data_IF_422466510014
#
_entry.id   IF_422466510014
#
_cell.length_a   1.000
_cell.length_b   1.000
_cell.length_c   1.000
_cell.angle_alpha   90.00
_cell.angle_beta   90.00
_cell.angle_gamma   90.00
#
_symmetry.space_group_name_H-M   'P 1'
#
loop_
_entity.id
_entity.type
_entity.pdbx_description
1 polymer ?
#
# COMPACT_ATOMS: atom_id res chain seq x y z
N UNK A 1 -18.18 10.16 7.10
CA UNK A 1 -18.73 11.81 6.64
C UNK A 1 -19.59 12.01 8.09
N UNK A 2 -20.34 10.99 9.02
CA UNK A 2 -21.20 11.86 9.92
C UNK A 2 -20.21 12.07 11.11
N UNK A 3 -18.83 11.60 11.13
CA UNK A 3 -18.32 11.72 12.08
C UNK A 3 -17.38 13.31 12.06
N UNK A 4 -17.37 13.82 10.97
CA UNK A 4 -16.24 14.84 10.68
C UNK A 4 -17.06 16.09 11.25
N UNK A 5 -18.65 16.57 11.10
CA UNK A 5 -18.80 17.73 11.56
C UNK A 5 -19.56 17.38 13.34
N UNK A 6 -19.08 16.17 13.85
CA UNK A 6 -19.15 16.52 15.44
C UNK A 6 -17.66 16.28 15.90
N UNK A 7 -16.45 16.52 15.39
CA UNK A 7 -14.99 16.51 15.93
C UNK A 7 -15.42 17.89 16.41
N UNK A 8 -14.31 18.08 17.28
CA UNK A 8 -13.77 19.12 17.68
C UNK A 8 -12.64 19.76 17.01
N UNK A 9 -11.42 18.59 16.89
CA UNK A 9 -10.45 19.04 16.26
C UNK A 9 -10.16 17.58 15.50
N UNK A 10 -9.28 18.31 13.68
CA UNK A 10 -9.10 17.12 12.83
C UNK A 10 -7.70 17.21 12.84
N UNK A 11 -6.98 16.11 12.89
CA UNK A 11 -5.65 16.18 12.03
C UNK A 11 -5.88 15.44 10.64
N UNK A 12 -4.67 16.24 10.05
CA UNK A 12 -4.81 15.78 8.48
C UNK A 12 -3.55 15.22 7.92
N UNK A 13 -2.76 14.67 7.12
CA UNK A 13 -1.42 14.69 6.47
C UNK A 13 -1.52 15.96 5.45
N UNK A 14 -0.31 16.78 5.18
CA UNK A 14 -0.51 17.85 4.36
C UNK A 14 -1.11 17.22 3.12
N UNK A 15 -1.02 16.25 2.18
CA UNK A 15 -1.87 15.85 1.02
C UNK A 15 -3.20 16.04 1.13
N UNK A 16 -3.97 15.76 1.94
CA UNK A 16 -5.27 16.18 2.08
C UNK A 16 -5.60 17.29 2.39
N UNK A 17 -6.87 18.21 1.08
CA UNK A 17 -6.76 19.39 1.28
C UNK A 17 -7.95 19.83 2.27
N UNK A 18 -7.88 21.09 3.43
CA UNK A 18 -8.70 21.50 4.49
C UNK A 18 -10.04 21.65 4.17
N UNK A 19 -10.42 22.00 2.59
CA UNK A 19 -11.98 21.86 2.30
C UNK A 19 -12.20 20.52 2.56
N UNK A 20 -11.45 19.27 2.31
CA UNK A 20 -12.87 18.54 2.85
C UNK A 20 -13.05 18.07 3.88
N UNK A 21 -12.85 19.31 5.36
CA UNK A 21 -13.42 19.11 6.44
C UNK A 21 -14.21 20.46 6.79
N UNK A 22 -13.63 21.56 6.00
CA UNK A 22 -14.10 22.99 6.04
C UNK A 22 -15.81 23.22 5.10
N UNK A 23 -15.37 22.33 4.01
CA UNK A 23 -16.75 21.51 3.66
C UNK A 23 -17.97 20.87 3.88
N UNK A 24 -17.89 20.89 5.24
CA UNK A 24 -18.58 19.49 5.91
C UNK A 24 -19.09 20.01 7.58
N UNK A 25 -18.09 21.39 7.76
CA UNK A 25 -18.73 22.63 9.09
C UNK A 25 -17.75 22.34 9.58
N UNK A 26 -16.74 22.12 9.85
CA UNK A 26 -15.01 22.57 10.66
C UNK A 26 -15.21 23.87 10.17
N UNK A 27 -14.63 24.84 11.45
CA UNK A 27 -13.74 25.65 11.22
C UNK A 27 -12.46 25.50 10.72
N UNK A 28 -11.79 26.09 10.13
CA UNK A 28 -10.80 26.36 9.54
C UNK A 28 -9.79 26.08 10.83
N UNK A 29 -10.03 26.40 12.00
CA UNK A 29 -9.04 26.42 13.22
C UNK A 29 -9.01 25.44 13.85
N UNK A 30 -9.93 24.57 13.76
CA UNK A 30 -10.14 23.44 13.82
C UNK A 30 -9.91 21.85 13.38
N UNK A 31 -8.76 22.36 12.07
CA UNK A 31 -8.57 21.54 10.85
C UNK A 31 -6.34 21.60 11.13
N UNK A 32 -6.12 21.30 11.66
CA UNK A 32 -4.64 21.20 12.12
C UNK A 32 -4.24 19.84 10.83
N UNK A 33 -2.94 20.44 10.13
CA UNK A 33 -2.25 19.86 9.05
C UNK A 33 -0.98 19.26 9.46
N UNK A 34 -0.46 18.21 9.44
CA UNK A 34 0.58 17.78 9.76
C UNK A 34 2.14 16.81 8.34
N UNK A 35 2.72 17.27 8.61
CA UNK A 35 3.83 17.32 6.85
C UNK A 35 4.48 15.93 6.99
N UNK A 36 3.82 15.30 7.42
CA UNK A 36 4.26 13.90 6.68
C UNK A 36 2.55 13.06 6.73
N UNK A 37 3.36 12.02 5.78
CA UNK A 37 2.06 10.68 5.56
C UNK A 37 2.63 9.74 6.66
N UNK A 38 1.52 9.23 7.51
CA UNK A 38 1.35 8.33 8.63
C UNK A 38 1.98 6.66 8.88
N UNK A 39 2.46 6.32 7.18
CA UNK A 39 2.61 4.92 7.54
C UNK A 39 3.88 5.01 7.68
N UNK A 40 4.86 6.35 7.63
CA UNK A 40 6.60 6.58 7.90
C UNK A 40 6.55 6.56 9.41
N UNK A 41 5.93 6.93 10.58
CA UNK A 41 5.66 6.47 12.24
C UNK A 41 6.12 5.10 12.28
N UNK A 42 5.87 3.78 11.50
CA UNK A 42 5.78 2.76 11.59
C UNK A 42 6.89 1.91 10.90
N UNK A 43 7.30 2.63 9.66
CA UNK A 43 8.40 2.13 9.00
C UNK A 43 9.87 2.94 8.79
N UNK A 44 9.89 3.89 9.32
CA UNK A 44 10.95 4.58 9.52
C UNK A 44 12.33 4.11 9.56
N UNK A 45 12.26 3.03 10.80
CA UNK A 45 12.89 1.94 11.24
C UNK A 45 13.34 0.38 10.57
N UNK A 46 12.30 0.44 9.43
CA UNK A 46 12.43 -0.81 8.54
C UNK A 46 13.62 -0.73 8.09
N UNK A 47 14.87 -2.11 7.53
CA UNK A 47 15.77 -2.32 6.69
C UNK A 47 15.52 -1.71 5.27
N UNK A 48 16.49 -1.49 4.96
CA UNK A 48 16.36 -1.53 3.34
C UNK A 48 16.65 -2.98 2.56
N UNK A 49 15.60 -2.44 1.35
CA UNK A 49 15.46 -3.44 0.71
C UNK A 49 17.00 -4.19 0.66
N UNK A 50 16.94 -6.04 0.74
CA UNK A 50 18.62 -6.25 -0.12
C UNK A 50 17.44 -7.71 -0.72
N UNK A 51 17.65 -7.37 -2.33
CA UNK A 51 17.75 -8.36 -3.00
C UNK A 51 18.08 -9.91 -2.82
N UNK A 52 19.13 -9.96 -2.52
CA UNK A 52 20.25 -11.23 -2.16
C UNK A 52 20.38 -11.12 -1.40
N UNK A 53 20.32 -11.32 0.10
CA UNK A 53 20.13 -11.71 1.29
C UNK A 53 20.06 -12.85 1.98
N UNK A 54 20.56 -13.84 2.38
CA UNK A 54 20.17 -14.98 2.82
C UNK A 54 19.11 -15.26 3.65
N UNK A 55 18.17 -14.01 4.16
CA UNK A 55 17.01 -13.63 4.79
C UNK A 55 15.55 -13.99 3.29
N UNK A 56 16.17 -12.94 2.46
CA UNK A 56 15.45 -13.58 1.11
C UNK A 56 15.76 -14.97 0.48
N UNK A 57 16.67 -15.52 0.93
CA UNK A 57 17.31 -17.45 0.85
C UNK A 57 15.90 -17.72 1.82
N UNK A 58 15.82 -17.31 2.86
CA UNK A 58 14.75 -18.11 3.73
C UNK A 58 13.75 -17.85 3.50
N UNK A 59 13.25 -17.17 3.25
CA UNK A 59 11.77 -16.96 2.65
C UNK A 59 11.22 -17.71 1.87
N UNK A 60 11.85 -17.48 0.60
CA UNK A 60 12.24 -17.82 -0.73
C UNK A 60 11.57 -19.71 -0.33
N UNK A 61 12.44 -20.65 0.43
CA UNK A 61 12.37 -21.98 1.20
C UNK A 61 11.28 -22.22 1.65
N UNK A 62 10.73 -20.79 2.98
CA UNK A 62 9.62 -21.08 3.87
C UNK A 62 8.34 -21.12 3.37
N UNK A 63 8.08 -20.34 1.90
CA UNK A 63 7.10 -20.19 0.90
C UNK A 63 6.86 -21.18 -0.01
N UNK A 64 7.96 -22.23 -0.32
CA UNK A 64 8.31 -22.99 -1.74
C UNK A 64 7.90 -22.40 -2.76
N UNK A 65 9.00 -20.99 -2.82
CA UNK A 65 9.41 -20.35 -4.35
C UNK A 65 10.11 -20.80 -5.02
N UNK A 66 9.53 -20.24 -6.25
CA UNK A 66 11.31 -19.94 -7.26
C UNK A 66 12.17 -19.46 -6.86
N UNK A 67 13.03 -19.56 -6.59
CA UNK A 67 14.58 -18.39 -6.04
C UNK A 67 14.87 -17.93 -7.30
N UNK A 68 14.58 -18.60 -8.21
CA UNK A 68 14.93 -17.65 -9.94
C UNK A 68 13.76 -16.87 -10.48
N UNK A 69 12.95 -16.64 -9.51
CA UNK A 69 11.47 -15.84 -10.47
C UNK A 69 11.69 -14.83 -9.04
N UNK A 70 11.35 -13.38 -9.43
CA UNK A 70 10.91 -12.41 -8.55
C UNK A 70 9.77 -12.77 -8.08
N UNK A 71 9.16 -12.02 -6.77
CA UNK A 71 8.36 -11.76 -6.04
C UNK A 71 7.24 -10.76 -6.48
N UNK A 72 5.97 -10.99 -6.69
CA UNK A 72 5.13 -10.11 -6.43
C UNK A 72 4.40 -10.08 -5.16
N UNK A 73 3.75 -9.35 -4.58
CA UNK A 73 2.97 -9.57 -3.84
C UNK A 73 1.74 -9.30 -3.93
N UNK A 74 0.32 -9.58 -3.96
CA UNK A 74 -1.18 -9.34 -4.26
C UNK A 74 -1.94 -9.09 -3.32
N UNK A 75 -2.26 -7.64 -3.17
CA UNK A 75 -3.26 -7.76 -1.98
C UNK A 75 -5.13 -7.30 -2.62
N UNK A 76 -5.59 -7.84 -2.44
CA UNK A 76 -6.96 -7.55 -2.43
C UNK A 76 -7.91 -6.24 -2.06
N UNK A 77 -8.68 -5.69 -2.74
CA UNK A 77 -9.39 -4.60 -2.62
C UNK A 77 -10.35 -4.61 -1.18
N UNK A 78 -10.40 -3.63 -0.77
CA UNK A 78 -11.26 -3.81 0.39
C UNK A 78 -12.95 -3.56 -0.19
N UNK A 79 -13.34 -4.35 -0.78
CA UNK A 79 -15.12 -4.49 -1.17
C UNK A 79 -16.20 -4.47 -0.81
N UNK A 80 -15.87 -4.70 0.89
CA UNK A 80 -17.17 -4.86 2.02
C UNK A 80 -17.11 -2.89 2.09
N UNK A 81 -16.05 -2.53 2.02
CA UNK A 81 -15.88 -1.10 2.56
C UNK A 81 -17.51 -0.09 1.88
N UNK A 82 -18.39 0.32 2.71
CA UNK A 82 -19.61 1.38 2.07
C UNK A 82 -19.30 2.26 0.80
N UNK A 83 -17.84 2.73 0.87
CA UNK A 83 -17.52 3.56 -0.46
C UNK A 83 -17.40 2.92 -1.39
N UNK A 84 -17.15 1.67 -1.68
CA UNK A 84 -16.90 1.10 -2.50
C UNK A 84 -18.06 0.23 -3.14
N UNK A 85 -18.26 0.98 -4.68
CA UNK A 85 -19.37 0.56 -5.21
C UNK A 85 -19.39 -0.57 -5.86
N UNK A 86 -18.35 -1.14 -6.22
CA UNK A 86 -18.16 -2.17 -7.23
C UNK A 86 -16.92 -3.07 -6.92
N UNK A 87 -16.90 -3.94 -6.76
CA UNK A 87 -16.20 -5.38 -6.81
C UNK A 87 -15.46 -5.32 -7.94
N UNK A 88 -13.98 -4.97 -8.72
CA UNK A 88 -13.62 -5.19 -9.51
C UNK A 88 -13.00 -6.82 -10.11
N UNK A 89 -12.95 -7.40 -10.73
CA UNK A 89 -12.20 -8.93 -11.05
C UNK A 89 -11.23 -8.53 -11.33
N UNK A 90 -10.13 -7.19 -11.42
CA UNK A 90 -8.93 -7.07 -12.17
C UNK A 90 -7.60 -8.23 -11.35
N UNK A 91 -7.52 -7.67 -10.10
CA UNK A 91 -6.70 -8.75 -9.41
C UNK A 91 -6.91 -10.32 -9.57
N UNK A 92 -7.75 -10.68 -9.47
CA UNK A 92 -7.99 -12.21 -9.69
C UNK A 92 -7.85 -12.75 -11.42
N UNK A 93 -8.26 -12.33 -12.17
CA UNK A 93 -7.48 -12.22 -13.56
C UNK A 93 -6.33 -11.57 -14.09
N UNK A 94 -5.80 -10.85 -13.21
CA UNK A 94 -4.14 -10.84 -13.60
C UNK A 94 -3.24 -11.80 -12.76
N UNK A 95 -3.79 -12.63 -12.10
CA UNK A 95 -2.69 -14.09 -11.13
C UNK A 95 -2.31 -14.84 -12.22
N UNK A 96 -3.30 -15.19 -13.32
CA UNK A 96 -2.57 -16.17 -13.97
C UNK A 96 -1.42 -15.62 -15.30
N UNK A 97 -1.59 -14.07 -15.69
CA UNK A 97 -0.47 -13.20 -16.55
C UNK A 97 0.75 -13.09 -15.57
N UNK A 98 0.47 -12.53 -14.26
CA UNK A 98 1.55 -12.43 -13.29
C UNK A 98 2.78 -13.91 -12.77
N UNK A 99 1.55 -14.83 -12.77
CA UNK A 99 2.52 -16.29 -12.31
C UNK A 99 3.58 -17.00 -13.77
N UNK A 100 3.09 -16.25 -15.04
CA UNK A 100 4.14 -16.79 -15.75
C UNK A 100 5.11 -15.85 -16.19
N UNK A 101 6.08 -15.12 -15.10
CA UNK A 101 6.39 -13.98 -14.94
C UNK A 101 7.32 -13.66 -13.58
N UNK A 102 6.82 -14.36 -12.73
CA UNK A 102 7.32 -13.86 -11.17
C UNK A 102 6.65 -15.24 -10.12
N UNK A 103 6.69 -15.78 -9.07
CA UNK A 103 6.19 -15.83 -7.84
C UNK A 103 5.12 -15.12 -7.25
N UNK A 104 3.96 -15.15 -7.16
CA UNK A 104 2.71 -14.83 -6.56
C UNK A 104 2.36 -15.22 -5.51
N UNK A 105 2.45 -14.43 -4.61
CA UNK A 105 2.15 -14.50 -3.22
C UNK A 105 0.88 -13.56 -2.75
N UNK A 106 -0.06 -14.11 -2.61
CA UNK A 106 -1.90 -13.51 -2.80
C UNK A 106 -1.85 -13.70 -1.23
N UNK A 107 -2.08 -12.34 -0.59
CA UNK A 107 -2.39 -11.91 0.65
C UNK A 107 -3.75 -11.26 0.60
N UNK A 108 -4.79 -12.59 1.17
CA UNK A 108 -6.03 -12.11 1.09
C UNK A 108 -7.18 -11.38 2.16
N UNK A 109 -7.52 -10.75 2.06
CA UNK A 109 -8.50 -10.02 3.16
C UNK A 109 -9.38 -10.68 3.86
N UNK A 110 -10.09 -11.54 3.04
CA UNK A 110 -11.15 -12.17 3.65
C UNK A 110 -10.43 -13.68 4.00
N UNK A 111 -11.50 -14.68 3.19
CA UNK A 111 -11.64 -15.80 3.63
C UNK A 111 -10.65 -16.59 2.20
N UNK A 112 -9.44 -17.11 2.66
CA UNK A 112 -8.53 -17.65 1.49
C UNK A 112 -9.03 -19.40 0.95
N UNK A 113 -9.87 -20.06 1.21
CA UNK A 113 -9.92 -21.40 0.93
C UNK A 113 -10.91 -21.25 -0.61
N UNK A 114 -11.61 -20.50 -1.34
CA UNK A 114 -11.77 -20.37 -2.41
C UNK A 114 -10.69 -19.72 -3.47
N UNK A 115 -10.19 -19.49 -2.72
CA UNK A 115 -8.23 -18.81 -3.26
C UNK A 115 -7.43 -19.79 -3.85
N UNK A 116 -7.23 -20.90 -3.01
CA UNK A 116 -6.61 -22.01 -2.67
C UNK A 116 -7.10 -22.95 -3.87
N UNK A 117 -8.51 -23.00 -3.80
CA UNK A 117 -9.01 -23.95 -5.05
C UNK A 117 -8.85 -23.28 -6.06
N UNK A 118 -9.25 -22.20 -6.58
CA UNK A 118 -8.96 -21.38 -7.49
C UNK A 118 -8.14 -21.68 -8.40
N UNK A 119 -6.34 -21.22 -7.41
CA UNK A 119 -5.49 -20.94 -7.59
C UNK A 119 -4.25 -22.27 -7.73
N UNK A 120 -4.78 -23.32 -7.20
CA UNK A 120 -4.31 -24.51 -7.01
C UNK A 120 -3.52 -25.32 -8.00
N UNK A 121 -3.69 -24.91 -9.50
CA UNK A 121 -3.13 -25.71 -10.46
C UNK A 121 -1.98 -24.32 -11.08
N UNK A 122 -1.56 -23.29 -10.55
CA UNK A 122 -0.41 -22.61 -10.70
C UNK A 122 0.51 -22.86 -9.60
N UNK A 123 1.75 -23.36 -10.13
CA UNK A 123 2.74 -23.74 -9.30
C UNK A 123 3.84 -22.23 -8.53
N UNK A 124 3.51 -20.94 -9.06
CA UNK A 124 4.06 -20.09 -8.87
C UNK A 124 3.33 -19.60 -7.87
N UNK A 125 1.55 -19.72 -7.87
CA UNK A 125 0.93 -18.96 -6.91
C UNK A 125 1.11 -19.44 -5.54
N UNK A 126 0.67 -18.38 -4.56
CA UNK A 126 1.03 -18.77 -2.90
C UNK A 126 -0.17 -18.20 -2.44
N UNK A 127 -0.91 -18.77 -1.33
CA UNK A 127 -1.94 -18.06 -0.38
C UNK A 127 -1.25 -17.96 0.62
N UNK A 128 -1.10 -16.74 1.05
CA UNK A 128 -0.63 -16.40 2.73
C UNK A 128 -1.86 -16.22 3.57
N UNK A 129 -1.58 -17.73 3.98
CA UNK A 129 -3.06 -17.67 5.48
C UNK A 129 -2.93 -17.21 6.57
N UNK A 130 -1.58 -16.65 6.89
CA UNK A 130 -1.52 -15.98 8.08
C UNK A 130 -1.00 -14.05 7.56
N UNK A 131 -1.91 -13.37 8.52
CA UNK A 131 -1.26 -11.66 8.05
C UNK A 131 0.73 -12.06 8.85
N UNK A 132 0.91 -11.14 7.68
CA UNK A 132 2.73 -11.22 8.04
C UNK A 132 2.90 -9.70 8.83
N UNK A 133 4.03 -9.72 9.89
CA UNK A 133 4.21 -8.24 9.63
C UNK A 133 5.07 -7.70 8.54
N UNK A 134 4.74 -6.62 8.72
CA UNK A 134 5.79 -5.48 7.31
C UNK A 134 6.87 -5.97 7.65
N UNK A 135 7.92 -5.81 8.41
CA UNK A 135 9.02 -6.63 8.53
C UNK A 135 9.66 -7.94 7.91
N UNK A 136 8.53 -8.75 7.99
CA UNK A 136 8.52 -10.21 7.57
C UNK A 136 8.62 -10.42 5.69
N UNK A 137 7.97 -9.36 5.18
CA UNK A 137 7.74 -9.44 4.17
C UNK A 137 8.33 -8.16 3.00
N UNK A 138 8.15 -6.87 3.26
CA UNK A 138 8.68 -6.32 2.17
C UNK A 138 9.98 -6.33 1.88
N UNK A 139 10.61 -6.73 2.61
CA UNK A 139 12.01 -6.27 2.27
C UNK A 139 12.67 -7.49 1.19
N UNK A 140 11.51 -8.58 0.57
CA UNK A 140 11.66 -9.70 -0.18
C UNK A 140 11.09 -9.37 -1.24
N UNK A 141 9.96 -8.58 -1.27
CA UNK A 141 8.83 -8.47 -2.76
C UNK A 141 9.59 -7.37 -3.53
N UNK A 142 9.24 -7.84 -5.31
CA UNK A 142 9.86 -7.06 -5.86
C UNK A 142 8.85 -5.85 -6.35
N UNK A 143 7.62 -6.47 -6.65
CA UNK A 143 6.32 -5.62 -6.81
C UNK A 143 5.18 -5.50 -6.07
N UNK A 144 4.07 -4.49 -6.00
CA UNK A 144 3.83 -4.83 -4.94
C UNK A 144 1.67 -4.93 -6.12
N UNK A 145 0.57 -5.58 -6.27
CA UNK A 145 -0.27 -5.23 -7.24
C UNK A 145 -1.31 -4.81 -5.95
N UNK A 146 -2.01 -3.92 -5.61
CA UNK A 146 -2.90 -3.30 -4.53
C UNK A 146 -4.01 -2.89 -5.03
N UNK A 147 -5.06 -3.85 -4.08
CA UNK A 147 -6.04 -2.44 -4.06
C UNK A 147 -6.86 -1.66 -3.70
N UNK A 148 -5.58 -1.08 -3.26
CA UNK A 148 -5.48 0.24 -2.23
C UNK A 148 -5.20 -0.20 -0.94
N UNK A 149 -5.39 1.19 -0.18
CA UNK A 149 -4.82 0.97 1.44
C UNK A 149 -3.99 1.17 1.77
N UNK A 150 -3.62 1.02 2.74
CA UNK A 150 -1.91 1.62 3.85
C UNK A 150 -0.90 0.71 3.01
N UNK A 151 -1.22 -0.72 2.60
CA UNK A 151 -0.48 -1.28 1.78
C UNK A 151 0.22 -0.55 0.91
N UNK A 152 -0.24 -0.32 -0.16
CA UNK A 152 0.13 0.44 -1.24
C UNK A 152 0.62 1.75 -0.56
N UNK A 153 0.66 2.70 -0.06
CA UNK A 153 1.03 3.91 1.01
C UNK A 153 2.49 3.60 1.31
N UNK A 154 2.53 1.73 2.31
CA UNK A 154 3.71 1.23 3.10
C UNK A 154 4.71 0.92 1.64
N UNK A 155 4.62 0.60 0.49
CA UNK A 155 5.27 -0.08 -0.32
C UNK A 155 5.79 1.05 -0.72
N UNK A 156 4.89 2.02 -1.39
CA UNK A 156 5.47 3.51 -2.54
C UNK A 156 6.36 4.34 -1.31
N UNK A 157 6.11 3.83 -0.23
CA UNK A 157 7.07 5.03 0.82
C UNK A 157 8.49 3.75 1.21
N UNK A 158 8.64 2.36 1.12
CA UNK A 158 9.71 1.95 1.10
C UNK A 158 10.27 1.58 -0.98
N UNK A 159 9.84 2.78 -1.06
CA UNK A 159 10.37 2.75 -2.56
C UNK A 159 10.11 0.90 -3.65
N UNK A 160 9.26 0.25 -2.97
CA UNK A 160 8.46 -0.91 -3.93
C UNK A 160 8.02 0.01 -5.13
N UNK A 161 8.11 -0.77 -6.09
CA UNK A 161 6.58 -1.09 -7.14
C UNK A 161 5.56 -1.05 -6.55
N UNK A 162 4.67 -0.01 -7.13
CA UNK A 162 3.13 -0.56 -6.82
C UNK A 162 1.92 -0.47 -7.92
N UNK A 163 1.36 -1.76 -8.60
CA UNK A 163 0.33 -0.92 -9.34
C UNK A 163 -1.01 -1.58 -8.37
N UNK A 164 -1.52 -0.19 -8.54
CA UNK A 164 -3.06 -0.05 -7.82
C UNK A 164 -4.11 -0.46 -8.58
N UNK A 165 -4.78 -1.25 -8.35
CA UNK A 165 -6.24 -1.45 -9.60
C UNK A 165 -7.36 -1.22 -8.42
N UNK A 166 -7.01 -0.22 -7.84
CA UNK A 166 -8.22 0.77 -6.71
C UNK A 166 -9.05 1.17 -7.63
N UNK A 167 -10.79 0.83 -7.16
CA UNK A 167 -11.47 1.80 -7.87
C UNK A 167 -11.62 2.90 -7.66
N UNK A 168 -11.47 3.38 -6.32
CA UNK A 168 -11.94 4.87 -6.15
C UNK A 168 -10.26 5.15 -5.38
N UNK A 169 -10.16 5.97 -6.65
CA UNK A 169 -8.63 7.17 -6.24
C UNK A 169 -9.16 8.10 -5.07
N UNK A 170 -8.23 7.88 -3.91
CA UNK A 170 -8.12 9.04 -2.67
C UNK A 170 -6.90 9.86 -3.06
N UNK A 171 -7.42 11.26 -2.29
CA UNK A 171 -5.97 12.11 -2.05
C UNK A 171 -4.39 11.33 -2.46
N UNK A 172 -4.32 10.59 -1.05
CA UNK A 172 -3.17 9.73 -1.28
C UNK A 172 -2.32 9.01 -2.71
N UNK A 173 -3.62 8.44 -3.31
CA UNK A 173 -3.70 7.74 -4.30
C UNK A 173 -2.76 8.72 -5.53
N UNK A 174 -3.68 9.62 -5.94
CA UNK A 174 -3.79 10.74 -6.86
C UNK A 174 -2.14 11.19 -6.64
N UNK A 175 -1.80 11.52 -5.04
CA UNK A 175 -0.67 12.25 -5.06
C UNK A 175 0.36 11.18 -5.57
N UNK A 176 0.76 9.88 -5.20
CA UNK A 176 1.54 9.20 -5.48
C UNK A 176 1.77 8.46 -7.07
N UNK A 177 0.21 9.07 -8.12
CA UNK A 177 0.14 8.65 -9.31
C UNK A 177 0.99 10.19 -9.61
N UNK A 178 0.77 11.25 -8.98
CA UNK A 178 1.42 12.48 -9.57
C UNK A 178 2.58 12.98 -10.03
N UNK A 179 3.34 11.97 -8.94
CA UNK A 179 4.73 11.84 -8.55
C UNK A 179 5.25 10.35 -9.26
N UNK A 180 4.98 9.77 -10.32
CA UNK A 180 5.72 8.57 -10.26
C UNK A 180 5.40 6.84 -9.52
N UNK A 181 4.92 7.33 -8.47
CA UNK A 181 5.99 6.13 -7.33
C UNK A 181 4.81 5.30 -7.43
N UNK A 182 3.47 5.37 -8.09
CA UNK A 182 2.30 4.47 -7.88
C UNK A 182 2.46 4.68 -9.10
N UNK A 183 1.78 3.41 -9.95
CA UNK A 183 0.88 3.27 -11.20
C UNK A 183 -0.30 2.97 -10.99
N UNK A 184 -1.50 3.18 -11.77
CA UNK A 184 -2.64 2.29 -11.75
C UNK A 184 -2.97 1.90 -12.95
N UNK A 185 -4.28 0.25 -12.90
CA UNK A 185 -4.18 -0.58 -14.08
C UNK A 185 -5.54 -0.59 -14.01
N UNK A 186 -6.33 -0.55 -14.98
CA UNK A 186 -7.96 -1.06 -14.95
C UNK A 186 -8.53 -1.98 -15.90
N UNK A 187 -7.47 -2.93 -15.76
CA UNK A 187 -7.29 -4.11 -16.23
C UNK A 187 -6.24 -5.20 -15.82
N UNK A 188 -6.48 -6.77 -16.36
CA UNK A 188 -5.44 -7.16 -16.13
C UNK A 188 -4.19 -7.13 -16.89
N UNK A 189 -4.43 -7.21 -18.10
CA UNK A 189 -3.72 -6.90 -19.09
C UNK A 189 -2.72 -5.83 -19.11
N UNK A 190 -3.06 -4.47 -18.25
CA UNK A 190 -2.58 -3.34 -17.84
C UNK A 190 -1.85 -3.45 -16.90
N UNK A 191 -2.09 -4.33 -15.75
CA UNK A 191 -1.51 -5.10 -14.36
C UNK A 191 0.15 -5.73 -14.91
N UNK A 192 -0.54 -6.78 -15.91
CA UNK A 192 0.53 -7.87 -16.47
C UNK A 192 1.56 -6.61 -16.76
N UNK A 193 1.13 -5.59 -17.75
CA UNK A 193 2.40 -4.67 -18.75
C UNK A 193 3.05 -4.18 -17.92
N UNK A 194 2.33 -3.92 -16.94
CA UNK A 194 3.33 -2.76 -15.79
C UNK A 194 3.95 -3.46 -14.69
N UNK A 195 3.64 -4.75 -14.44
CA UNK A 195 4.61 -5.80 -13.58
C UNK A 195 5.77 -6.12 -14.62
N UNK A 196 6.26 -6.25 -15.79
CA UNK A 196 7.09 -6.60 -16.48
C UNK A 196 7.45 -5.55 -16.53
N UNK A 197 7.70 -4.33 -16.76
CA UNK A 197 7.90 -3.08 -16.92
C UNK A 197 8.93 -2.89 -15.15
N UNK A 198 8.16 -2.68 -14.65
CA UNK A 198 8.85 -2.82 -12.86
C UNK A 198 10.03 -3.95 -12.82
N UNK A 199 9.44 -5.26 -13.20
CA UNK A 199 10.62 -6.16 -13.16
C UNK A 199 11.70 -6.33 -13.72
N UNK A 200 11.78 -5.30 -14.90
CA UNK A 200 12.80 -5.28 -15.87
C UNK A 200 13.56 -4.09 -16.01
N UNK A 201 13.25 -3.26 -15.49
CA UNK A 201 13.92 -1.70 -15.45
C UNK A 201 13.84 -0.86 -13.93
N UNK A 202 13.30 -1.59 -13.04
CA UNK A 202 13.71 -0.81 -11.60
C UNK A 202 15.00 -0.91 -10.99
N UNK A 203 14.99 0.15 -10.35
CA UNK A 203 16.47 0.65 -9.42
C UNK A 203 16.12 0.12 -8.01
N UNK A 204 17.04 -0.33 -7.58
CA UNK A 204 16.73 -0.90 -5.94
C UNK A 204 15.76 -0.32 -5.08
N UNK A 205 14.69 -0.63 -4.57
CA UNK A 205 13.74 0.15 -3.37
C UNK A 205 15.05 1.08 -2.61
N UNK A 206 14.80 1.94 -2.75
CA UNK A 206 14.74 3.22 -1.80
C UNK A 206 13.77 3.96 -1.44
N UNK A 207 13.51 3.94 0.26
CA UNK A 207 12.58 4.80 0.85
C UNK A 207 12.11 6.50 0.35
N UNK A 208 11.19 6.47 0.51
CA UNK A 208 11.17 8.07 -0.31
C UNK A 208 10.79 9.32 0.82
N UNK A 209 11.68 8.80 2.07
CA UNK A 209 11.67 9.85 2.92
C UNK A 209 11.27 11.28 2.53
N UNK A 210 12.05 12.31 1.11
CA UNK A 210 11.64 13.15 0.71
C UNK A 210 10.37 14.10 0.45
N UNK A 211 9.82 12.84 0.40
CA UNK A 211 8.23 12.60 -0.36
C UNK A 211 6.97 12.58 0.91
N UNK A 212 7.33 11.63 1.56
CA UNK A 212 6.29 11.01 2.48
C UNK A 212 6.66 11.92 4.48
N UNK A 213 8.00 12.29 4.48
CA UNK A 213 8.34 13.20 5.77
C UNK A 213 9.11 13.79 5.29
N UNK A 214 9.04 15.19 4.69
CA UNK A 214 9.93 16.31 4.07
C UNK A 214 10.53 17.01 5.23
N UNK A 215 10.06 17.28 6.05
CA UNK A 215 10.99 17.51 7.55
C UNK A 215 10.55 16.27 8.92
N UNK A 216 10.28 15.25 8.24
CA UNK A 216 10.93 14.48 9.61
C UNK A 216 8.91 14.06 9.91
N UNK A 217 9.44 12.94 10.56
CA UNK A 217 7.37 12.52 10.58
C UNK A 217 7.23 12.48 12.44
N UNK A 218 7.42 13.37 13.02
CA UNK A 218 7.53 13.26 14.82
C UNK A 218 5.96 13.95 15.04
N UNK A 219 4.95 13.47 15.81
CA UNK A 219 3.95 13.93 16.36
C UNK A 219 3.51 14.74 17.48
N UNK A 220 4.92 15.10 18.00
CA UNK A 220 5.02 16.12 18.51
C UNK A 220 4.96 17.26 18.13
N UNK A 221 4.56 17.88 17.09
CA UNK A 221 3.82 18.72 16.07
C UNK A 221 2.37 19.51 16.34
N UNK A 222 1.51 17.94 16.90
CA UNK A 222 0.28 17.95 17.08
C UNK A 222 -0.28 17.68 18.47
N UNK A 223 1.10 17.70 19.72
CA UNK A 223 0.39 17.47 21.24
C UNK A 223 0.03 18.78 21.37
N UNK A 224 0.88 19.84 20.81
CA UNK A 224 0.35 21.67 21.98
C UNK A 224 -1.21 22.08 21.59
N UNK A 225 -1.47 21.63 20.02
CA UNK A 225 -3.06 22.04 19.74
C UNK A 225 -4.20 20.90 20.43
N UNK A 226 -3.60 19.54 20.85
CA UNK A 226 -4.04 18.79 21.85
C UNK A 226 -4.49 19.68 23.27
N UNK A 227 -2.87 19.79 23.85
CA UNK A 227 -2.82 20.46 25.38
C UNK A 227 -3.56 21.76 25.31
N UNK A 228 -3.82 22.34 24.12
CA UNK A 228 -4.21 24.17 24.05
C UNK A 228 -5.87 23.77 24.14
N UNK A 229 -6.27 22.35 23.84
CA UNK A 229 -7.79 22.24 23.65
C UNK A 229 -7.90 21.76 25.08
N UNK A 230 -7.19 21.02 25.33
CA UNK A 230 -7.79 20.60 26.82
C UNK A 230 -7.85 21.56 28.06
N UNK A 231 -7.15 22.74 28.00
CA UNK A 231 -7.71 23.99 28.88
C UNK A 231 -8.46 24.53 28.81
N UNK A 232 -9.53 24.64 27.71
CA UNK A 232 -10.56 25.32 27.62
C UNK A 232 -11.81 24.73 28.22
#
# INVERSE_FOLDING_TARGET
RLTIPLSTLVFRPFIVPEICYTSVGLLPSQVISYDFIDVVLWLQDMPSYERDSKQRGAFVREYGLDSKLPIILVREEEYKAHYVKQKLPIIYESIPLLSDMANVLIMPRYESDSLESAFSTYKNVKILRNKLEPKAFYPFIDVLVGGGGTMNLEACYLGIPVISTRSLLLFHDRFLLDLGLMSHAKSALEVSKLAQKWLTHTPLPKKCDDVFAPNGADFSTILPHIANFLKQ
#
